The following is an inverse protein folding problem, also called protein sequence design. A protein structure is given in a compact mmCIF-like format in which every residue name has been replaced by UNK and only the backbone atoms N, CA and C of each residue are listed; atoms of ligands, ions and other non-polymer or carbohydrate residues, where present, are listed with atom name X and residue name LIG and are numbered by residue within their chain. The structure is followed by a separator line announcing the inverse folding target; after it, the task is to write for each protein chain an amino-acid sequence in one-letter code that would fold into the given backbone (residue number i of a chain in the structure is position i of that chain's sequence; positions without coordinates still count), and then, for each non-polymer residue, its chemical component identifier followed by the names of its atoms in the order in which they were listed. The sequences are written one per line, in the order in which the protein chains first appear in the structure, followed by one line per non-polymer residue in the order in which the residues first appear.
data_IF_735388221135
#
_entry.id   IF_735388221135
#
_cell.length_a   1.000
_cell.length_b   1.000
_cell.length_c   1.000
_cell.angle_alpha   90.00
_cell.angle_beta   90.00
_cell.angle_gamma   90.00
#
_symmetry.space_group_name_H-M   'P 1'
#
loop_
_entity.id
_entity.type
_entity.pdbx_description
1 polymer ?
#
# COMPACT_ATOMS: atom_id res chain seq x y z
N UNK A 1 -39.27 15.05 47.52
CA UNK A 1 -38.06 15.54 47.03
C UNK A 1 -37.25 14.33 46.03
N UNK A 2 -37.07 14.37 44.92
CA UNK A 2 -36.72 13.56 43.59
C UNK A 2 -35.40 14.29 43.38
N UNK A 3 -34.16 13.40 43.53
CA UNK A 3 -32.80 13.97 42.82
C UNK A 3 -32.38 12.78 41.64
N UNK A 4 -32.80 13.68 40.37
CA UNK A 4 -32.56 13.12 38.95
C UNK A 4 -31.11 12.84 38.65
N UNK A 5 -30.99 11.45 38.09
CA UNK A 5 -29.81 11.40 37.87
C UNK A 5 -29.15 11.38 36.68
N UNK A 6 -28.14 12.82 36.94
CA UNK A 6 -27.92 13.35 35.47
C UNK A 6 -26.59 12.31 34.94
N UNK A 7 -27.34 11.37 33.93
CA UNK A 7 -26.15 10.41 32.83
C UNK A 7 -25.28 11.78 32.48
N UNK A 8 -23.99 11.67 32.81
CA UNK A 8 -23.23 11.89 31.56
C UNK A 8 -22.64 11.43 30.35
N UNK A 9 -23.70 11.57 29.17
CA UNK A 9 -23.23 10.94 27.91
C UNK A 9 -21.86 11.46 27.81
N UNK A 10 -20.20 10.40 27.73
CA UNK A 10 -19.15 10.63 27.30
C UNK A 10 -19.76 10.54 25.72
N UNK A 11 -18.58 11.60 25.15
CA UNK A 11 -18.80 11.53 23.79
C UNK A 11 -18.58 10.36 22.52
N UNK A 12 -18.86 9.86 21.95
CA UNK A 12 -18.34 8.66 21.49
C UNK A 12 -17.06 9.40 20.50
N UNK A 13 -16.00 8.72 20.91
CA UNK A 13 -14.39 9.16 20.47
C UNK A 13 -14.61 8.29 19.22
N UNK A 14 -14.26 8.98 17.85
CA UNK A 14 -14.43 8.33 16.53
C UNK A 14 -13.07 7.36 16.58
N UNK A 15 -13.49 5.75 16.62
CA UNK A 15 -12.82 4.10 16.75
C UNK A 15 -12.13 4.46 15.52
N UNK A 16 -10.76 5.28 15.44
CA UNK A 16 -10.15 4.83 14.34
C UNK A 16 -9.63 3.28 13.51
N UNK A 17 -9.86 2.62 12.73
CA UNK A 17 -9.59 1.55 12.28
C UNK A 17 -8.12 1.08 12.60
N UNK A 18 -8.17 0.38 13.38
CA UNK A 18 -6.87 -0.83 13.59
C UNK A 18 -6.44 -1.31 13.45
N UNK A 19 -4.69 -0.86 13.45
CA UNK A 19 -3.63 -2.20 12.15
C UNK A 19 -4.42 -3.44 12.14
N UNK A 20 -5.19 -3.65 13.02
CA UNK A 20 -5.08 -5.49 12.82
C UNK A 20 -6.68 -5.60 11.98
N UNK A 21 -7.50 -4.71 12.16
CA UNK A 21 -8.61 -4.65 11.49
C UNK A 21 -8.77 -4.17 9.57
N UNK A 22 -7.52 -3.33 9.78
CA UNK A 22 -6.53 -3.05 8.29
C UNK A 22 -5.99 -4.53 7.57
N UNK A 23 -5.09 -5.04 8.15
CA UNK A 23 -4.76 -6.40 8.02
C UNK A 23 -5.65 -7.41 8.08
N UNK A 24 -6.63 -7.74 8.81
CA UNK A 24 -7.51 -8.92 8.29
C UNK A 24 -8.69 -8.15 7.50
N UNK A 25 -8.98 -6.44 6.81
CA UNK A 25 -9.52 -6.37 5.59
C UNK A 25 -8.43 -7.12 4.50
N UNK A 26 -7.11 -6.51 4.71
CA UNK A 26 -6.79 -7.11 3.58
C UNK A 26 -6.63 -8.31 2.86
N UNK A 27 -6.77 -9.13 4.25
CA UNK A 27 -6.77 -11.09 3.44
C UNK A 27 -8.19 -11.12 3.32
N UNK A 28 -8.99 -10.30 3.86
CA UNK A 28 -10.43 -10.88 3.22
C UNK A 28 -10.42 -10.18 1.78
N UNK A 29 -10.03 -9.19 1.41
CA UNK A 29 -9.71 -8.91 0.16
C UNK A 29 -8.79 -9.71 -0.82
N UNK A 30 -8.08 -10.73 -0.12
CA UNK A 30 -7.03 -11.65 -0.83
C UNK A 30 -8.11 -12.67 -0.97
N UNK A 31 -8.84 -13.22 -0.38
CA UNK A 31 -9.83 -14.00 0.06
C UNK A 31 -10.86 -14.07 -1.19
N UNK A 32 -11.38 -13.38 -1.31
CA UNK A 32 -12.34 -12.48 -2.16
C UNK A 32 -11.78 -11.89 -3.47
N UNK A 33 -10.50 -12.39 -4.23
CA UNK A 33 -9.84 -11.79 -5.08
C UNK A 33 -10.05 -10.33 -5.61
N UNK A 34 -10.01 -9.64 -4.86
CA UNK A 34 -10.27 -8.12 -4.85
C UNK A 34 -8.59 -7.51 -4.22
N UNK A 35 -8.19 -7.49 -5.72
CA UNK A 35 -6.71 -6.64 -5.77
C UNK A 35 -6.75 -5.02 -5.36
N UNK A 36 -8.06 -4.35 -5.75
CA UNK A 36 -8.20 -3.22 -5.39
C UNK A 36 -8.37 -2.88 -3.70
N UNK A 37 -9.35 -3.53 -3.43
CA UNK A 37 -9.23 -3.79 -2.00
C UNK A 37 -8.41 -3.94 -1.03
N UNK A 38 -7.53 -5.05 -1.50
CA UNK A 38 -6.16 -5.46 -1.16
C UNK A 38 -4.89 -4.09 -1.07
N UNK A 39 -5.02 -3.63 -2.48
CA UNK A 39 -4.05 -2.02 -2.71
C UNK A 39 -4.54 -1.00 -1.74
N UNK A 40 -6.04 -1.40 -1.44
CA UNK A 40 -6.16 0.45 -0.48
C UNK A 40 -5.60 0.19 0.54
N UNK A 41 -5.63 -1.09 1.52
CA UNK A 41 -5.37 -1.55 2.38
C UNK A 41 -3.67 -1.57 2.77
N UNK A 42 -3.50 -1.80 1.64
CA UNK A 42 -1.84 -2.16 1.54
C UNK A 42 -0.91 -0.79 1.43
N UNK A 43 -1.23 0.35 0.66
CA UNK A 43 -0.88 1.50 0.69
C UNK A 43 -1.13 2.36 1.65
N UNK A 44 -1.96 2.36 2.59
CA UNK A 44 -2.48 3.25 3.56
C UNK A 44 -2.14 2.98 4.96
N UNK A 45 -1.18 2.18 4.99
CA UNK A 45 -0.80 1.65 6.45
C UNK A 45 0.48 0.90 5.69
N UNK A 46 1.82 1.27 6.94
CA UNK A 46 2.93 0.53 6.43
C UNK A 46 3.15 -0.85 7.27
N UNK A 47 2.40 -0.90 8.48
CA UNK A 47 2.66 -2.21 9.25
C UNK A 47 1.58 -3.42 8.54
N UNK A 48 0.69 -2.64 7.68
CA UNK A 48 -0.40 -3.68 6.77
C UNK A 48 0.62 -4.24 5.07
N UNK A 49 1.70 -2.66 5.10
CA UNK A 49 2.56 -3.15 4.18
C UNK A 49 3.96 -4.30 4.52
N UNK A 50 4.13 -4.36 5.64
CA UNK A 50 5.29 -5.66 6.05
C UNK A 50 4.50 -6.39 6.29
N UNK A 51 3.18 -6.55 6.54
CA UNK A 51 2.50 -7.93 7.28
C UNK A 51 2.37 -9.16 5.29
N UNK A 52 2.41 -8.27 4.43
CA UNK A 52 2.37 -8.62 2.99
C UNK A 52 3.20 -8.56 2.01
N UNK A 53 4.44 -8.31 2.19
CA UNK A 53 6.01 -8.55 1.74
C UNK A 53 6.09 -9.86 1.75
N UNK A 54 7.03 -10.04 0.49
CA UNK A 54 7.32 -11.54 0.45
C UNK A 54 8.66 -11.60 1.38
N UNK A 55 9.34 -12.74 1.48
CA UNK A 55 10.58 -12.89 2.49
C UNK A 55 11.41 -11.99 1.80
N UNK A 56 12.17 -11.95 0.42
CA UNK A 56 12.93 -11.26 -0.05
C UNK A 56 12.00 -10.78 -1.12
N UNK A 57 12.85 -9.68 -1.44
CA UNK A 57 12.36 -8.00 -2.73
C UNK A 57 12.89 -8.23 -3.46
N UNK A 58 13.11 -8.61 -4.55
CA UNK A 58 14.08 -8.15 -5.92
C UNK A 58 14.07 -6.62 -6.33
N UNK A 59 14.90 -5.65 -5.93
CA UNK A 59 14.82 -4.52 -6.38
C UNK A 59 15.33 -4.67 -8.52
N UNK A 60 14.81 -4.48 -9.51
CA UNK A 60 14.80 -4.72 -10.57
C UNK A 60 14.76 -3.01 -11.32
N UNK A 61 15.90 -3.56 -12.37
CA UNK A 61 15.89 -2.16 -13.24
C UNK A 61 14.78 -2.19 -13.74
N UNK A 62 14.08 -1.02 -13.99
CA UNK A 62 12.81 -0.09 -14.55
C UNK A 62 13.28 -0.83 -15.75
N UNK A 63 14.14 0.36 -16.69
CA UNK A 63 14.71 0.23 -18.14
C UNK A 63 14.77 -1.49 -18.70
N UNK A 64 15.44 -2.53 -17.61
CA UNK A 64 15.75 -3.91 -18.15
C UNK A 64 15.27 -4.78 -17.03
N UNK A 65 13.69 -4.93 -17.17
CA UNK A 65 13.50 -5.80 -15.73
C UNK A 65 14.26 -6.87 -15.60
N UNK A 66 14.21 -8.00 -16.39
CA UNK A 66 14.97 -9.26 -16.54
C UNK A 66 16.50 -8.82 -15.30
N UNK A 67 17.12 -7.72 -15.51
CA UNK A 67 18.13 -7.24 -14.66
C UNK A 67 17.95 -6.84 -13.35
N UNK A 68 18.30 -7.81 -11.89
CA UNK A 68 18.17 -7.41 -10.64
C UNK A 68 18.99 -6.73 -10.15
N UNK A 69 19.05 -5.58 -9.35
CA UNK A 69 19.72 -4.39 -8.79
C UNK A 69 20.22 -4.61 -7.93
N UNK A 70 19.21 -5.57 -6.81
CA UNK A 70 19.80 -6.21 -5.78
C UNK A 70 18.12 -6.58 -5.31
N UNK A 71 18.73 -7.75 -3.86
CA UNK A 71 17.59 -8.05 -3.09
C UNK A 71 17.56 -7.78 -1.45
N UNK A 72 16.17 -7.12 -1.18
CA UNK A 72 16.02 -6.87 -0.15
C UNK A 72 15.02 -7.89 0.73
N UNK A 73 15.78 -8.36 1.93
CA UNK A 73 14.68 -9.22 3.20
C UNK A 73 13.54 -7.69 3.53
N UNK A 74 12.23 -8.37 3.40
CA UNK A 74 11.15 -7.94 4.14
C UNK A 74 11.63 -6.73 5.58
N UNK A 75 12.30 -7.57 6.53
CA UNK A 75 12.73 -6.48 7.45
C UNK A 75 13.08 -5.26 7.40
N UNK A 76 13.90 -5.46 6.24
CA UNK A 76 14.75 -4.20 5.77
C UNK A 76 14.12 -2.90 4.78
N UNK A 77 13.09 -3.65 3.76
CA UNK A 77 12.02 -2.88 3.23
C UNK A 77 12.26 -1.82 3.85
N UNK A 78 11.41 -1.63 4.76
CA UNK A 78 11.19 -0.34 5.24
C UNK A 78 9.55 0.20 5.16
N UNK A 79 9.97 1.83 4.36
CA UNK A 79 9.30 2.54 4.01
C UNK A 79 9.61 2.83 2.65
N UNK A 80 9.92 1.97 1.96
CA UNK A 80 10.32 1.88 0.13
C UNK A 80 9.08 1.72 -0.62
N UNK A 81 8.04 1.67 -0.30
CA UNK A 81 6.90 1.68 -0.75
C UNK A 81 6.25 2.96 -0.89
N UNK A 82 6.30 3.58 -2.36
CA UNK A 82 6.24 4.89 -3.03
C UNK A 82 4.87 5.30 -3.45
N UNK A 83 3.96 4.32 -2.83
CA UNK A 83 2.07 4.92 -3.11
C UNK A 83 1.84 4.80 -1.91
N UNK A 84 0.72 5.56 -1.87
CA UNK A 84 -0.32 5.89 -0.87
C UNK A 84 -1.52 6.06 -1.49
N UNK A 85 -1.90 5.81 -0.23
CA UNK A 85 -3.80 6.26 -0.56
C UNK A 85 -4.44 7.23 0.54
N UNK A 86 -4.83 8.52 0.32
CA UNK A 86 -5.20 9.39 0.91
C UNK A 86 -6.72 9.62 -0.04
N UNK A 87 -7.50 9.79 1.28
CA UNK A 87 -9.13 10.21 0.84
C UNK A 87 -9.64 9.67 -0.61
N UNK A 88 -9.18 8.35 -1.29
CA UNK A 88 -9.59 7.08 -2.37
C UNK A 88 -8.04 7.77 -3.45
N UNK A 89 -7.72 9.07 -3.47
CA UNK A 89 -6.47 9.28 -4.20
C UNK A 89 -5.23 8.45 -4.11
N UNK A 90 -4.45 8.31 -5.05
CA UNK A 90 -3.07 7.71 -5.09
C UNK A 90 -2.24 9.11 -5.28
N UNK A 91 -1.45 8.64 -4.43
CA UNK A 91 -0.43 9.55 -3.68
C UNK A 91 1.01 9.28 -3.57
N UNK A 92 2.32 10.24 -4.01
CA UNK A 92 3.25 10.21 -3.60
C UNK A 92 3.73 9.96 -2.22
N UNK A 93 3.79 8.86 -1.28
CA UNK A 93 3.89 8.40 -0.35
C UNK A 93 4.87 9.45 0.93
N UNK A 94 5.95 10.34 0.36
CA UNK A 94 6.51 10.89 0.53
C UNK A 94 6.07 12.51 0.73
N UNK A 95 4.93 12.59 0.21
CA UNK A 95 4.59 13.70 0.27
C UNK A 95 2.68 13.67 0.40
N UNK A 96 2.29 12.31 1.16
CA UNK A 96 1.22 12.17 1.83
C UNK A 96 0.33 12.56 2.96
N UNK A 97 1.95 12.92 3.83
CA UNK A 97 1.42 13.74 5.37
C UNK A 97 1.25 15.16 4.72
N UNK A 98 1.36 15.56 3.94
CA UNK A 98 1.53 17.16 3.59
C UNK A 98 0.30 17.54 3.23
N UNK A 99 0.43 19.36 3.07
CA UNK A 99 -1.10 19.86 2.63
C UNK A 99 -1.27 19.58 1.19
N UNK A 100 -0.65 19.45 0.27
CA UNK A 100 -0.90 18.74 -0.91
C UNK A 100 -0.04 17.95 -1.66
N UNK A 101 -0.25 16.63 -1.15
CA UNK A 101 0.16 15.03 -1.54
C UNK A 101 0.12 15.21 -3.78
N UNK A 102 1.35 14.31 -3.69
CA UNK A 102 1.43 14.57 -5.24
C UNK A 102 0.83 13.64 -5.82
N UNK A 103 -0.22 13.62 -6.68
CA UNK A 103 -0.52 12.55 -7.47
C UNK A 103 0.26 11.55 -8.03
N UNK A 104 -0.14 10.05 -8.39
CA UNK A 104 0.28 9.35 -8.51
C UNK A 104 -0.37 9.15 -9.95
N UNK A 105 -0.10 8.90 -11.34
CA UNK A 105 -0.31 8.67 -12.34
C UNK A 105 -0.23 6.88 -12.46
N UNK A 106 -1.58 5.69 -12.23
CA UNK A 106 -1.37 4.28 -11.90
C UNK A 106 -2.00 3.99 -12.76
N UNK A 107 -1.24 2.47 -13.62
CA UNK A 107 -1.81 1.49 -14.72
C UNK A 107 -1.54 0.35 -13.68
N UNK A 108 -2.75 -0.76 -13.76
CA UNK A 108 -2.38 -1.53 -13.58
C UNK A 108 -2.84 -2.80 -14.46
N UNK A 109 -1.42 -3.88 -14.24
CA UNK A 109 -1.66 -5.27 -15.53
C UNK A 109 -2.03 -6.47 -14.46
N UNK A 110 -3.18 -6.84 -14.67
CA UNK A 110 -2.93 -8.80 -14.90
C UNK A 110 -1.61 -9.35 -15.01
N UNK A 111 -1.11 -10.33 -14.32
CA UNK A 111 0.07 -11.53 -14.68
C UNK A 111 -0.86 -12.82 -14.43
N UNK A 112 0.25 -13.53 -15.24
CA UNK A 112 -0.16 -14.71 -14.76
C UNK A 112 0.14 -15.37 -13.32
N UNK A 113 -0.86 -16.54 -13.15
CA UNK A 113 -1.15 -17.18 -11.46
C UNK A 113 -1.77 -15.97 -10.76
N UNK A 114 -2.87 -14.89 -11.48
CA UNK A 114 -3.39 -14.10 -10.40
C UNK A 114 -2.52 -13.29 -9.78
N UNK A 115 -1.06 -13.10 -10.59
CA UNK A 115 -0.17 -11.57 -10.07
C UNK A 115 -0.31 -10.32 -11.01
N UNK A 116 -0.31 -9.37 -9.89
CA UNK A 116 -0.38 -7.88 -9.82
C UNK A 116 0.84 -7.04 -10.51
N UNK A 117 0.88 -6.39 -11.78
CA UNK A 117 1.75 -5.14 -11.57
C UNK A 117 1.02 -4.00 -11.89
N UNK A 118 1.57 -3.00 -11.08
CA UNK A 118 1.20 -1.52 -10.36
C UNK A 118 2.72 -0.75 -11.23
N UNK A 119 2.40 -0.20 -12.32
CA UNK A 119 3.24 1.03 -12.70
C UNK A 119 2.88 2.45 -12.22
N UNK A 120 3.57 3.30 -11.67
CA UNK A 120 3.31 4.32 -11.62
C UNK A 120 4.06 5.46 -12.06
N UNK A 121 3.55 6.59 -12.61
CA UNK A 121 4.08 7.58 -12.92
C UNK A 121 4.82 8.51 -12.07
N UNK A 122 5.15 9.11 -11.29
CA UNK A 122 5.52 10.31 -10.19
C UNK A 122 5.80 12.15 -11.26
N UNK A 123 5.33 12.56 -11.10
CA UNK A 123 5.16 14.07 -11.74
C UNK A 123 6.43 14.59 -11.20
N UNK A 124 7.42 15.10 -11.83
CA UNK A 124 8.32 16.07 -10.89
C UNK A 124 7.89 17.36 -11.42
N UNK A 125 8.43 18.17 -10.04
CA UNK A 125 7.89 19.92 -9.97
C UNK A 125 8.87 20.46 -10.76
N UNK A 126 9.97 20.48 -11.05
CA UNK A 126 10.90 20.41 -12.15
C UNK A 126 11.51 19.22 -13.19
N UNK A 127 11.47 19.19 -14.13
CA UNK A 127 12.87 18.04 -14.77
C UNK A 127 11.88 16.88 -15.18
N UNK A 128 12.50 15.96 -15.13
CA UNK A 128 11.97 14.39 -15.44
C UNK A 128 10.65 13.79 -14.44
N UNK A 129 9.95 13.29 -15.02
CA UNK A 129 9.05 12.27 -14.56
C UNK A 129 9.74 11.71 -13.83
N UNK A 130 9.40 10.66 -12.20
CA UNK A 130 9.88 9.09 -11.86
C UNK A 130 9.15 8.12 -12.11
N UNK A 131 9.58 7.26 -13.05
CA UNK A 131 8.56 6.00 -12.85
C UNK A 131 9.18 5.16 -12.00
N UNK A 132 8.20 4.24 -11.78
CA UNK A 132 8.23 2.96 -11.10
C UNK A 132 7.60 1.97 -10.98
N UNK A 133 7.57 0.42 -11.13
CA UNK A 133 6.77 -0.65 -10.66
C UNK A 133 6.75 -1.34 -9.82
N UNK A 134 6.00 -1.66 -9.50
CA UNK A 134 5.58 -3.12 -8.34
C UNK A 134 4.69 -4.14 -8.93
N UNK A 135 5.58 -5.15 -8.40
CA UNK A 135 4.91 -6.86 -8.94
C UNK A 135 4.32 -7.60 -7.37
N UNK A 136 3.30 -7.93 -7.75
CA UNK A 136 2.37 -8.68 -6.26
C UNK A 136 1.90 -9.94 -7.35
N UNK A 137 2.56 -10.96 -6.12
CA UNK A 137 2.40 -12.47 -7.01
C UNK A 137 1.35 -13.07 -6.02
N UNK A 138 0.38 -13.40 -5.92
CA UNK A 138 -0.67 -14.51 -5.15
C UNK A 138 -0.11 -15.78 -4.68
N UNK A 139 0.38 -15.65 -3.76
CA UNK A 139 1.21 -16.89 -3.27
C UNK A 139 0.38 -17.17 -1.45
N UNK A 140 0.38 -18.32 -1.14
CA UNK A 140 -0.06 -18.85 0.23
C UNK A 140 -1.70 -18.30 0.55
N UNK A 141 -2.65 -17.79 -0.97
CA UNK A 141 -3.55 -17.40 -0.60
C UNK A 141 -3.86 -15.89 -0.51
N UNK A 142 -2.86 -15.77 -0.43
CA UNK A 142 -2.63 -14.16 -0.50
C UNK A 142 -2.14 -13.26 -1.57
N UNK A 143 -1.70 -11.71 -1.82
CA UNK A 143 -1.02 -11.06 -2.68
C UNK A 143 0.86 -10.68 -1.76
N UNK A 144 1.46 -11.10 -2.08
CA UNK A 144 2.71 -10.52 -1.82
C UNK A 144 3.92 -9.68 -2.70
N UNK A 145 4.26 -8.42 -2.32
CA UNK A 145 5.19 -8.02 -2.85
C UNK A 145 6.14 -8.34 -3.36
N UNK A 146 6.65 -8.68 -4.38
CA UNK A 146 7.73 -9.48 -4.70
C UNK A 146 9.02 -8.98 -5.91
N UNK A 147 8.71 -7.85 -6.21
CA UNK A 147 9.39 -6.93 -6.64
C UNK A 147 9.35 -5.44 -6.74
N UNK A 148 10.03 -4.75 -6.74
CA UNK A 148 10.05 -3.18 -6.58
C UNK A 148 11.17 -2.73 -8.34
N UNK A 149 10.12 -2.25 -9.30
CA UNK A 149 11.06 -1.73 -10.48
C UNK A 149 11.53 -0.07 -10.69
N UNK A 150 12.79 0.17 -10.45
CA UNK A 150 13.37 1.75 -10.43
C UNK A 150 14.60 1.82 -11.30
#
# INVERSE_FOLDING_TARGET
MGLALAGLSAPAGAQGVSDAELIASARQACADRDFNGFMSNFARNTRVQAAFLAPSIEVRSLAAPARIISTVEAARYGNAFAIAMVDYSWVDARTARGRNPADLRLTWTELPDSGQRIDYVRPAARGANRAGAYVFAFRGGCWQLVQDLR
#
